data_IF_858387143032
#
_entry.id   IF_858387143032
#
_cell.length_a   1.000
_cell.length_b   1.000
_cell.length_c   1.000
_cell.angle_alpha   90.00
_cell.angle_beta   90.00
_cell.angle_gamma   90.00
#
_symmetry.space_group_name_H-M   'P 1'
#
loop_
_entity.id
_entity.type
_entity.pdbx_description
1 polymer ?
#
# COMPACT_ATOMS: atom_id res chain seq x y z
N UNK A 1 53.81 10.22 39.83
CA UNK A 1 53.16 9.54 39.33
C UNK A 1 51.87 9.38 39.43
N UNK A 2 50.64 10.78 39.03
CA UNK A 2 49.22 11.29 38.94
C UNK A 2 48.57 10.63 37.64
N UNK A 3 47.22 9.41 38.03
CA UNK A 3 47.00 8.95 36.87
C UNK A 3 45.74 9.51 36.92
N UNK A 4 45.29 10.45 35.72
CA UNK A 4 43.87 11.28 35.36
C UNK A 4 43.10 10.06 34.63
N UNK A 5 41.93 9.81 35.52
CA UNK A 5 40.48 8.45 34.41
C UNK A 5 40.20 9.60 33.32
N UNK A 6 40.17 9.29 32.36
CA UNK A 6 40.13 9.36 31.12
C UNK A 6 38.28 9.23 31.40
N UNK A 7 37.59 10.26 30.84
CA UNK A 7 35.79 10.00 31.20
C UNK A 7 35.77 9.93 29.40
N UNK A 8 35.33 9.04 29.23
CA UNK A 8 34.61 8.41 27.73
C UNK A 8 32.94 8.97 27.65
N UNK A 9 32.90 10.06 27.24
CA UNK A 9 31.38 10.50 27.09
C UNK A 9 30.89 9.46 26.14
N UNK A 10 29.68 8.98 26.43
CA UNK A 10 28.66 8.21 25.50
C UNK A 10 28.23 9.45 24.82
N UNK A 11 28.11 9.63 23.80
CA UNK A 11 27.14 10.29 23.05
C UNK A 11 26.17 9.43 22.63
N UNK A 12 25.11 9.47 23.41
CA UNK A 12 24.34 8.80 22.76
C UNK A 12 23.31 9.75 21.64
N UNK A 13 23.87 9.17 20.82
CA UNK A 13 22.73 9.75 19.92
C UNK A 13 21.35 9.29 19.85
N UNK A 14 20.64 9.87 20.17
CA UNK A 14 18.90 10.01 19.72
C UNK A 14 18.38 10.69 18.69
N UNK A 15 18.47 9.19 17.66
CA UNK A 15 17.79 9.33 16.65
C UNK A 15 16.30 9.63 16.60
N UNK A 16 15.95 10.75 16.60
CA UNK A 16 14.37 11.15 16.99
C UNK A 16 13.91 10.83 15.35
N UNK A 17 13.60 9.43 15.57
CA UNK A 17 12.46 8.88 14.64
C UNK A 17 11.33 10.47 14.09
N UNK A 18 11.09 10.70 13.21
CA UNK A 18 10.36 11.83 13.26
C UNK A 18 9.08 10.46 13.06
N UNK A 19 8.10 10.47 14.45
CA UNK A 19 6.79 9.92 14.40
C UNK A 19 6.36 10.72 13.27
N UNK A 20 5.11 9.50 12.59
CA UNK A 20 3.89 10.07 11.42
C UNK A 20 2.70 10.87 11.90
N UNK A 21 3.08 12.40 11.91
CA UNK A 21 1.61 13.29 12.02
C UNK A 21 1.19 14.00 11.07
N UNK A 22 -0.45 13.30 11.60
CA UNK A 22 -1.10 14.16 10.66
C UNK A 22 -1.80 15.19 11.20
N UNK A 23 -1.90 16.62 10.01
CA UNK A 23 -2.05 17.81 10.46
C UNK A 23 -3.77 17.92 9.72
N UNK A 24 -4.22 17.30 8.65
CA UNK A 24 -5.59 17.95 8.31
C UNK A 24 -6.05 16.41 7.76
N UNK A 25 -7.48 16.33 7.62
CA UNK A 25 -7.99 15.38 6.87
C UNK A 25 -7.67 15.10 4.94
N UNK A 26 -6.76 15.90 4.77
CA UNK A 26 -6.62 15.02 3.41
C UNK A 26 -5.63 14.41 3.44
N UNK A 27 -4.31 14.52 4.57
CA UNK A 27 -3.27 13.70 5.33
C UNK A 27 -4.03 12.36 5.78
N UNK A 28 -4.90 12.86 6.20
CA UNK A 28 -5.37 11.53 6.97
C UNK A 28 -6.09 10.40 5.80
N UNK A 29 -6.65 10.95 4.58
CA UNK A 29 -7.62 10.66 3.46
C UNK A 29 -6.04 9.69 2.49
N UNK A 30 -4.97 10.31 2.44
CA UNK A 30 -3.51 10.00 2.05
C UNK A 30 -2.77 8.56 3.37
N UNK A 31 -3.09 8.90 4.44
CA UNK A 31 -2.47 7.89 5.05
C UNK A 31 -3.48 6.65 5.20
N UNK A 32 -4.55 6.44 5.73
CA UNK A 32 -5.29 5.66 5.74
C UNK A 32 -5.50 5.17 4.13
N UNK A 33 -5.47 5.63 3.69
CA UNK A 33 -5.25 4.94 1.95
C UNK A 33 -4.00 4.44 1.68
N UNK A 34 -2.95 3.93 2.57
CA UNK A 34 -1.70 3.26 2.29
C UNK A 34 -1.94 2.65 3.25
N UNK A 35 -3.19 2.22 4.05
CA UNK A 35 -3.63 1.54 4.51
C UNK A 35 -3.40 -0.26 3.81
N UNK A 36 -4.72 0.61 2.73
CA UNK A 36 -5.34 -0.37 1.60
C UNK A 36 -4.08 -0.77 0.70
N UNK A 37 -3.05 -0.16 0.27
CA UNK A 37 -1.89 -0.77 -0.24
C UNK A 37 -0.87 -1.52 0.44
N UNK A 38 -0.66 -1.41 1.79
CA UNK A 38 -0.29 -2.82 2.93
C UNK A 38 -0.55 -3.65 2.21
N UNK A 39 -1.93 -3.93 2.23
CA UNK A 39 -2.68 -5.37 2.36
C UNK A 39 -2.26 -6.33 1.61
N UNK A 40 -2.11 -5.61 0.24
CA UNK A 40 -1.72 -5.70 -1.09
C UNK A 40 -0.10 -6.24 -1.17
N UNK A 41 0.26 -5.22 -0.41
CA UNK A 41 1.73 -5.40 -0.81
C UNK A 41 2.71 -6.74 0.27
N UNK A 42 2.07 -6.98 1.13
CA UNK A 42 1.78 -7.62 1.69
C UNK A 42 1.56 -9.19 1.59
N UNK A 43 0.80 -9.30 0.76
CA UNK A 43 0.34 -10.57 -0.17
C UNK A 43 1.25 -10.82 -1.01
N UNK A 44 1.76 -9.79 -1.84
CA UNK A 44 2.77 -9.53 -2.76
C UNK A 44 3.85 -10.75 -2.17
N UNK A 45 4.66 -9.65 -1.02
CA UNK A 45 5.93 -10.09 -0.68
C UNK A 45 5.55 -11.55 0.42
N UNK A 46 4.62 -12.05 0.87
CA UNK A 46 4.35 -13.13 1.49
C UNK A 46 4.79 -14.22 0.40
N UNK A 47 3.51 -14.21 -1.01
CA UNK A 47 4.09 -14.97 -1.84
C UNK A 47 5.36 -14.82 -2.77
N UNK A 48 6.37 -14.29 -2.60
CA UNK A 48 7.29 -13.92 -3.31
C UNK A 48 8.63 -14.81 -2.22
N UNK A 49 8.28 -14.68 -0.72
CA UNK A 49 9.16 -15.48 0.16
C UNK A 49 8.69 -16.84 0.31
N UNK A 50 7.18 -17.23 -0.05
CA UNK A 50 6.84 -18.71 -0.23
C UNK A 50 7.48 -19.48 -0.87
N UNK A 51 7.97 -18.93 -2.31
CA UNK A 51 8.66 -19.44 -3.67
C UNK A 51 9.77 -19.05 -3.84
N UNK A 52 10.70 -18.46 -2.30
CA UNK A 52 11.77 -18.50 -2.12
C UNK A 52 12.55 -17.28 -3.03
N UNK A 53 11.54 -16.61 -3.72
CA UNK A 53 12.30 -15.71 -4.24
C UNK A 53 12.83 -14.25 -3.91
N UNK A 54 14.23 -13.87 -3.70
CA UNK A 54 14.59 -12.78 -3.15
C UNK A 54 14.57 -11.57 -3.77
N UNK A 55 14.16 -11.65 -4.56
CA UNK A 55 14.18 -9.89 -5.69
C UNK A 55 13.43 -8.95 -4.99
N UNK A 56 14.23 -7.45 -4.95
CA UNK A 56 13.99 -6.82 -4.07
C UNK A 56 13.74 -6.53 -2.75
N UNK A 57 14.77 -7.70 -1.63
CA UNK A 57 14.24 -8.18 -0.51
C UNK A 57 12.93 -8.43 0.16
N UNK A 58 11.80 -8.96 -0.57
CA UNK A 58 10.54 -9.54 0.29
C UNK A 58 10.71 -9.18 1.55
N UNK A 59 11.34 -9.98 2.46
CA UNK A 59 11.30 -10.16 3.91
C UNK A 59 11.51 -8.98 4.37
N UNK A 60 12.66 -8.49 4.20
CA UNK A 60 12.67 -6.78 5.18
C UNK A 60 11.28 -5.74 4.37
N UNK A 61 10.72 -5.93 3.17
CA UNK A 61 9.76 -5.63 2.90
C UNK A 61 8.34 -5.35 3.69
N UNK A 62 8.37 -6.89 4.01
CA UNK A 62 7.12 -7.19 4.79
C UNK A 62 7.39 -6.57 6.27
N UNK A 63 8.38 -6.90 6.45
CA UNK A 63 8.66 -6.51 8.34
C UNK A 63 8.62 -4.87 8.24
N UNK A 64 9.12 -4.40 7.23
CA UNK A 64 8.59 -2.97 7.13
C UNK A 64 7.60 -2.36 7.07
N UNK A 65 6.87 -3.06 6.38
CA UNK A 65 5.03 -2.73 5.88
C UNK A 65 4.18 -3.17 7.30
N UNK A 66 4.54 -4.38 7.82
CA UNK A 66 4.07 -4.53 9.23
C UNK A 66 4.09 -3.64 9.94
N UNK A 67 5.22 -3.15 10.22
CA UNK A 67 5.49 -1.83 10.80
C UNK A 67 4.69 -1.00 10.88
N UNK A 68 5.14 -0.46 9.63
CA UNK A 68 4.43 0.68 8.95
C UNK A 68 2.59 1.27 9.29
N UNK A 69 2.12 -0.64 9.02
CA UNK A 69 0.68 -0.27 9.16
C UNK A 69 0.34 0.02 10.66
N UNK A 70 1.26 -0.95 11.72
CA UNK A 70 1.01 -0.22 12.95
C UNK A 70 0.76 1.39 13.26
N UNK A 71 1.90 2.12 12.69
CA UNK A 71 2.45 3.19 13.04
C UNK A 71 1.16 3.94 12.55
N UNK A 72 0.48 3.92 11.05
CA UNK A 72 -0.14 4.51 10.66
C UNK A 72 -1.51 4.21 11.38
N UNK A 73 -1.81 3.28 11.68
CA UNK A 73 -3.40 2.65 12.39
C UNK A 73 -3.44 3.80 13.57
N UNK A 74 -2.32 3.85 14.40
CA UNK A 74 -2.27 3.79 15.34
C UNK A 74 -2.39 5.73 15.25
N UNK A 75 -1.66 6.20 14.66
CA UNK A 75 -1.75 8.11 14.38
C UNK A 75 -3.30 8.33 13.97
N UNK A 76 -3.74 7.39 12.65
CA UNK A 76 -5.01 7.18 12.34
C UNK A 76 -5.99 7.87 13.56
N UNK A 77 -5.92 6.59 14.35
CA UNK A 77 -6.70 6.12 15.63
C UNK A 77 -6.64 7.97 16.42
N UNK A 78 -4.98 8.04 17.11
CA UNK A 78 -5.09 9.29 17.52
C UNK A 78 -5.44 11.00 16.98
N UNK A 79 -5.51 10.56 15.53
CA UNK A 79 -6.10 12.39 15.08
C UNK A 79 -7.74 12.06 15.21
N UNK A 80 -8.47 11.24 14.67
CA UNK A 80 -9.74 11.14 14.75
C UNK A 80 -10.79 11.46 15.67
N UNK A 81 -11.71 11.77 15.10
CA UNK A 81 -12.47 12.35 15.91
C UNK A 81 -14.13 12.21 15.72
N UNK A 82 -14.16 11.38 14.76
CA UNK A 82 -15.45 10.87 14.35
C UNK A 82 -15.33 9.96 14.65
N UNK A 83 -17.39 9.87 15.58
CA UNK A 83 -17.28 8.12 15.69
C UNK A 83 -17.57 7.11 14.94
N UNK A 84 -18.20 7.51 13.48
CA UNK A 84 -18.37 6.41 12.74
C UNK A 84 -17.23 5.83 12.06
N UNK A 85 -15.90 7.03 12.19
CA UNK A 85 -14.42 6.22 11.45
C UNK A 85 -13.80 5.93 13.00
N UNK A 86 -14.22 6.14 14.06
CA UNK A 86 -13.51 5.42 15.12
C UNK A 86 -13.62 4.06 15.20
N UNK A 87 -15.15 3.39 15.03
CA UNK A 87 -15.64 2.26 14.94
C UNK A 87 -15.48 1.52 13.94
N UNK A 88 -15.13 2.34 12.16
CA UNK A 88 -14.40 1.50 11.19
C UNK A 88 -13.19 1.07 11.59
N UNK A 89 -12.24 2.43 12.16
CA UNK A 89 -10.56 1.73 12.48
C UNK A 89 -10.65 0.86 13.31
N UNK A 90 -11.73 0.82 14.50
CA UNK A 90 -11.40 -0.33 15.25
C UNK A 90 -11.54 -2.00 14.84
N UNK A 91 -12.63 -1.79 13.99
CA UNK A 91 -12.42 -2.94 13.21
C UNK A 91 -11.18 -3.25 12.43
N UNK A 92 -10.88 -2.28 11.68
CA UNK A 92 -9.41 -2.34 11.46
C UNK A 92 -8.40 -3.09 12.39
N UNK A 93 -8.17 -2.39 13.24
CA UNK A 93 -7.56 -2.87 14.49
C UNK A 93 -7.53 -4.86 14.80
N UNK A 94 -9.07 -4.76 15.05
CA UNK A 94 -9.31 -6.14 15.19
C UNK A 94 -8.86 -7.31 14.40
N UNK A 95 -9.18 -6.64 13.09
CA UNK A 95 -8.78 -7.83 11.75
C UNK A 95 -7.33 -7.92 11.67
N UNK A 96 -6.60 -7.03 12.40
CA UNK A 96 -5.44 -6.90 11.81
C UNK A 96 -3.84 -7.18 12.43
N UNK A 97 -4.87 -7.59 14.40
CA UNK A 97 -3.76 -8.19 15.30
C UNK A 97 -3.90 -9.62 14.97
N UNK A 98 -4.56 -10.46 14.75
CA UNK A 98 -4.23 -11.97 14.73
C UNK A 98 -3.39 -12.07 12.84
N UNK A 99 -3.98 -10.82 11.85
CA UNK A 99 -3.12 -11.06 10.85
C UNK A 99 -1.44 -10.32 11.06
N UNK A 100 -1.18 -9.68 11.49
CA UNK A 100 0.22 -9.51 12.13
C UNK A 100 0.90 -10.85 12.71
N UNK A 101 0.58 -11.50 13.48
CA UNK A 101 0.69 -12.51 14.14
C UNK A 101 0.98 -14.01 13.11
N UNK A 102 0.12 -14.18 12.03
CA UNK A 102 -0.09 -14.92 11.22
C UNK A 102 1.48 -14.30 10.02
N UNK A 103 1.46 -13.36 9.97
CA UNK A 103 2.29 -12.73 8.95
C UNK A 103 4.18 -12.72 9.21
N UNK A 104 3.94 -12.91 10.64
CA UNK A 104 5.38 -13.37 11.56
C UNK A 104 5.70 -14.54 11.38
N UNK A 105 4.94 -15.67 10.97
CA UNK A 105 5.29 -16.64 10.69
C UNK A 105 6.30 -16.55 9.20
N UNK A 106 6.83 -18.16 8.71
CA UNK A 106 6.72 -18.77 7.13
C UNK A 106 5.95 -18.77 6.47
N UNK A 107 5.83 -17.90 5.34
CA UNK A 107 5.02 -18.51 4.32
C UNK A 107 4.94 -19.80 4.06
N UNK A 108 3.37 -20.44 4.23
CA UNK A 108 3.19 -22.07 3.91
C UNK A 108 2.05 -21.77 2.59
N UNK A 109 2.21 -22.33 1.84
CA UNK A 109 1.52 -22.50 0.66
C UNK A 109 0.01 -22.87 0.13
N UNK A 110 -0.54 -24.02 1.22
CA UNK A 110 -1.31 -24.57 1.84
C UNK A 110 -2.40 -23.44 2.50
N UNK A 111 -1.49 -22.42 3.26
CA UNK A 111 -2.42 -21.23 3.48
C UNK A 111 -2.20 -20.25 3.30
N UNK A 112 -1.72 -19.81 1.81
CA UNK A 112 -1.69 -18.88 1.12
C UNK A 112 -3.06 -17.94 0.80
N UNK A 113 -4.16 -18.98 0.34
CA UNK A 113 -5.37 -18.68 -0.04
C UNK A 113 -6.10 -18.24 1.82
N UNK A 114 -5.97 -18.59 2.40
CA UNK A 114 -6.13 -18.17 3.76
C UNK A 114 -5.73 -17.06 4.07
N UNK A 115 -4.50 -16.44 3.45
CA UNK A 115 -3.58 -15.50 3.72
C UNK A 115 -4.54 -14.08 2.66
N UNK A 116 -4.53 -14.80 1.66
CA UNK A 116 -5.42 -13.45 0.63
C UNK A 116 -6.87 -13.18 1.03
N UNK A 117 -7.48 -14.25 1.47
CA UNK A 117 -8.75 -13.56 1.72
C UNK A 117 -8.76 -13.17 2.98
N UNK A 118 -7.92 -12.87 3.84
CA UNK A 118 -7.85 -12.29 5.38
C UNK A 118 -7.09 -11.10 4.66
N UNK A 119 -6.20 -10.36 4.17
CA UNK A 119 -5.82 -9.74 3.65
C UNK A 119 -6.83 -8.77 2.61
N UNK A 120 -7.79 -9.55 1.68
CA UNK A 120 -8.58 -8.65 0.99
C UNK A 120 -10.10 -8.31 2.31
N UNK A 121 -10.31 -9.28 3.21
CA UNK A 121 -11.06 -8.35 4.03
C UNK A 121 -10.43 -7.54 4.79
N UNK A 122 -9.34 -7.64 5.13
CA UNK A 122 -9.13 -6.14 5.59
C UNK A 122 -8.47 -4.89 4.84
N UNK A 123 -8.77 -5.61 3.41
CA UNK A 123 -8.53 -4.18 2.43
C UNK A 123 -9.91 -3.46 2.34
N UNK A 124 -10.82 -4.17 2.44
CA UNK A 124 -12.37 -3.87 2.46
C UNK A 124 -12.72 -2.93 3.59
N UNK A 125 -12.13 -3.42 4.85
CA UNK A 125 -12.37 -2.47 5.67
C UNK A 125 -11.42 -1.32 5.92
N UNK A 126 -10.58 -1.37 5.74
CA UNK A 126 -9.61 0.03 5.12
C UNK A 126 -10.12 0.78 4.56
N UNK A 127 -10.79 0.22 3.29
CA UNK A 127 -11.51 1.40 2.36
C UNK A 127 -12.74 1.93 2.64
N UNK A 128 -13.56 1.21 3.94
CA UNK A 128 -14.25 2.03 4.52
C UNK A 128 -13.65 2.97 5.17
N UNK A 129 -12.44 3.14 6.17
CA UNK A 129 -12.10 4.31 6.65
C UNK A 129 -11.39 5.56 5.77
N UNK A 130 -11.07 5.04 4.98
CA UNK A 130 -10.69 6.21 3.93
C UNK A 130 -11.71 6.74 2.96
N UNK A 131 -12.97 5.92 2.68
CA UNK A 131 -13.92 6.73 2.13
C UNK A 131 -14.75 7.64 3.54
N UNK A 132 -14.34 6.92 5.04
CA UNK A 132 -15.33 8.13 5.62
C UNK A 132 -14.29 9.16 6.10
N UNK A 133 -13.31 9.58 6.11
CA UNK A 133 -12.23 10.25 6.31
C UNK A 133 -12.15 11.28 4.51
N UNK A 134 -12.03 10.32 3.15
CA UNK A 134 -12.38 11.47 2.24
C UNK A 134 -13.76 12.35 2.51
N UNK A 135 -15.33 11.34 3.02
CA UNK A 135 -16.61 12.15 3.12
C UNK A 135 -16.14 13.43 4.43
N UNK A 136 -15.14 12.96 5.14
CA UNK A 136 -15.38 14.16 6.29
C UNK A 136 -14.77 15.68 5.38
N UNK A 137 -13.87 15.72 4.31
CA UNK A 137 -13.16 16.93 3.95
C UNK A 137 -13.98 17.36 3.52
N UNK A 138 -15.25 16.68 3.23
CA UNK A 138 -16.14 17.56 2.35
C UNK A 138 -15.64 18.80 1.03
N UNK A 139 -15.05 18.01 0.20
CA UNK A 139 -14.10 18.79 -0.82
C UNK A 139 -14.41 17.54 -2.09
N UNK A 140 -14.29 17.91 -3.49
CA UNK A 140 -13.97 16.95 -4.28
C UNK A 140 -11.97 16.65 -4.24
N UNK A 141 -11.55 17.46 -3.79
CA UNK A 141 -9.71 17.09 -3.55
C UNK A 141 -9.80 15.61 -2.80
N UNK A 142 -10.59 14.89 -1.89
CA UNK A 142 -10.87 14.29 -0.62
C UNK A 142 -11.50 13.02 -1.67
N UNK A 143 -12.07 13.06 -2.73
CA UNK A 143 -11.98 12.07 -4.02
C UNK A 143 -10.97 11.66 -4.41
N UNK A 144 -10.26 13.10 -5.09
CA UNK A 144 -8.75 12.78 -6.02
C UNK A 144 -8.07 12.06 -5.11
N UNK A 145 -7.58 12.75 -3.96
CA UNK A 145 -6.72 11.65 -2.69
C UNK A 145 -7.39 10.24 -3.14
N UNK A 146 -8.20 10.17 -2.96
CA UNK A 146 -8.60 8.70 -2.46
C UNK A 146 -8.69 8.09 -3.84
N UNK A 147 -8.79 8.41 -5.15
CA UNK A 147 -8.97 7.88 -6.25
C UNK A 147 -7.48 7.82 -6.67
N UNK A 148 -6.04 8.50 -6.04
CA UNK A 148 -4.92 8.67 -6.14
C UNK A 148 -4.37 7.53 -5.60
N UNK A 149 -4.87 7.25 -3.99
CA UNK A 149 -4.22 6.58 -3.25
C UNK A 149 -4.55 5.06 -3.41
N UNK A 150 -6.37 5.02 -4.55
CA UNK A 150 -6.36 3.45 -4.86
C UNK A 150 -5.32 2.94 -6.17
N UNK A 151 -5.14 3.79 -6.46
CA UNK A 151 -4.07 3.69 -7.72
C UNK A 151 -2.50 2.80 -7.03
N UNK A 152 -2.20 3.22 -5.89
CA UNK A 152 -1.01 2.27 -5.16
C UNK A 152 -1.72 1.21 -4.84
N UNK A 153 -2.77 0.51 -4.34
CA UNK A 153 -3.71 -0.15 -4.18
C UNK A 153 -3.67 -1.04 -4.92
N UNK A 154 -4.19 -1.18 -6.25
CA UNK A 154 -4.66 -2.07 -7.58
C UNK A 154 -3.28 -1.90 -8.05
N UNK A 155 -2.33 -1.13 -7.84
CA UNK A 155 -0.53 -1.90 -8.38
C UNK A 155 -0.33 -2.65 -8.09
N UNK A 156 -0.44 -3.16 -6.54
CA UNK A 156 0.45 -3.93 -5.71
C UNK A 156 -0.72 -5.26 -5.74
N UNK A 157 -2.04 -5.43 -6.03
CA UNK A 157 -3.15 -6.10 -6.27
C UNK A 157 -2.99 -7.25 -7.82
N UNK A 158 -2.69 -6.51 -8.71
CA UNK A 158 -1.96 -6.98 -9.80
C UNK A 158 -0.85 -7.42 -9.73
N UNK A 159 0.07 -7.34 -8.80
CA UNK A 159 1.22 -7.91 -8.59
C UNK A 159 0.83 -9.09 -7.56
N UNK A 160 0.41 -9.05 -6.36
CA UNK A 160 0.14 -10.18 -5.10
C UNK A 160 -0.97 -11.08 -6.07
N UNK A 161 -2.06 -10.63 -7.32
CA UNK A 161 -2.26 -11.96 -7.93
C UNK A 161 -1.68 -13.02 -8.63
N UNK A 162 -0.49 -11.70 -9.35
CA UNK A 162 0.34 -12.63 -10.35
C UNK A 162 0.92 -13.58 -9.01
N UNK A 163 1.92 -13.04 -8.47
CA UNK A 163 3.11 -13.68 -7.68
C UNK A 163 1.72 -14.80 -6.85
N UNK A 164 0.70 -15.01 -6.63
CA UNK A 164 0.38 -16.36 -5.84
C UNK A 164 0.16 -17.03 -6.94
N UNK A 165 -0.54 -16.91 -8.59
CA UNK A 165 -0.53 -17.58 -9.78
C UNK A 165 0.84 -18.15 -9.85
N UNK A 166 1.79 -17.79 -9.94
CA UNK A 166 3.19 -18.33 -10.17
C UNK A 166 3.56 -18.89 -9.04
N UNK A 167 3.15 -18.82 -7.55
CA UNK A 167 3.05 -20.03 -6.87
C UNK A 167 2.43 -21.12 -6.92
N UNK A 168 2.02 -20.99 -8.00
CA UNK A 168 0.77 -22.18 -8.06
C UNK A 168 -0.43 -22.25 -6.84
N UNK A 169 -0.95 -21.32 -6.30
CA UNK A 169 -1.95 -20.94 -5.62
C UNK A 169 -3.44 -21.22 -6.68
N UNK A 170 -4.05 -21.96 -6.52
CA UNK A 170 -5.38 -22.01 -7.28
C UNK A 170 -6.63 -21.21 -6.61
N UNK A 171 -6.74 -20.34 -7.78
CA UNK A 171 -7.97 -19.57 -7.82
C UNK A 171 -8.52 -19.35 -8.53
N UNK A 172 -10.47 -19.89 -8.89
CA UNK A 172 -10.97 -20.25 -10.17
C UNK A 172 -10.96 -19.05 -10.56
N UNK A 173 -10.91 -17.87 -9.52
CA UNK A 173 -11.40 -16.32 -10.13
C UNK A 173 -10.40 -15.48 -10.30
N UNK A 174 -9.01 -15.89 -10.25
CA UNK A 174 -7.89 -15.29 -10.63
C UNK A 174 -7.98 -14.37 -11.90
N UNK A 175 -8.39 -14.59 -13.17
CA UNK A 175 -8.63 -13.87 -13.98
C UNK A 175 -9.77 -12.86 -14.11
N UNK A 176 -10.76 -13.04 -13.36
CA UNK A 176 -11.86 -12.11 -13.23
C UNK A 176 -11.01 -11.19 -12.17
N UNK A 177 -10.57 -11.39 -11.51
CA UNK A 177 -9.81 -10.62 -10.39
C UNK A 177 -9.02 -9.77 -10.56
N UNK A 178 -8.14 -10.04 -11.96
CA UNK A 178 -6.79 -9.56 -12.30
C UNK A 178 -7.93 -8.70 -13.51
N UNK A 179 -8.97 -8.66 -14.44
CA UNK A 179 -9.26 -8.13 -15.32
C UNK A 179 -10.10 -7.16 -14.81
N UNK A 180 -10.85 -7.06 -13.89
CA UNK A 180 -11.21 -6.29 -13.16
C UNK A 180 -10.44 -5.39 -12.27
N UNK A 181 -9.51 -5.89 -11.57
CA UNK A 181 -8.49 -4.60 -11.08
C UNK A 181 -8.00 -3.77 -12.38
N UNK A 182 -7.31 -4.31 -13.38
CA UNK A 182 -6.79 -3.63 -14.46
C UNK A 182 -7.85 -2.59 -15.08
N UNK A 183 -9.50 -3.13 -15.44
CA UNK A 183 -10.24 -1.87 -15.48
C UNK A 183 -10.01 -1.00 -14.28
N UNK A 184 -10.08 -1.29 -13.32
CA UNK A 184 -11.00 -0.13 -12.58
C UNK A 184 -9.20 0.39 -12.51
N UNK A 185 -7.98 0.24 -12.61
CA UNK A 185 -6.98 0.74 -12.64
C UNK A 185 -6.80 1.30 -13.75
N UNK A 186 -7.24 1.09 -15.02
CA UNK A 186 -7.31 2.34 -16.32
C UNK A 186 -8.27 3.31 -16.49
N UNK A 187 -9.53 2.82 -15.32
CA UNK A 187 -10.58 4.00 -15.40
C UNK A 187 -10.16 4.57 -14.66
N UNK A 188 -9.29 4.55 -13.46
CA UNK A 188 -9.40 5.74 -12.46
C UNK A 188 -7.86 6.08 -12.61
N UNK A 189 -7.12 5.87 -13.41
CA UNK A 189 -6.47 6.59 -14.05
C UNK A 189 -6.50 7.91 -15.11
N UNK A 190 -7.34 7.41 -16.06
CA UNK A 190 -7.87 8.28 -17.12
C UNK A 190 -8.38 9.13 -16.73
N UNK A 191 -9.43 9.11 -15.48
CA UNK A 191 -10.24 10.29 -14.56
C UNK A 191 -9.28 11.28 -14.02
N UNK A 192 -7.97 10.93 -13.37
CA UNK A 192 -6.99 11.58 -12.83
C UNK A 192 -6.48 12.43 -13.80
N UNK A 193 -5.90 11.98 -15.12
CA UNK A 193 -5.56 12.73 -16.13
C UNK A 193 -6.34 13.62 -16.57
N UNK A 194 -7.69 13.92 -16.96
CA UNK A 194 -8.57 14.69 -16.67
C UNK A 194 -8.92 15.59 -15.64
N UNK A 195 -8.81 15.29 -14.66
CA UNK A 195 -8.58 16.39 -13.47
C UNK A 195 -7.74 17.58 -13.15
N UNK A 196 -8.77 18.97 -13.21
CA UNK A 196 -8.25 20.18 -13.08
C UNK A 196 -7.35 20.29 -12.40
N UNK A 197 -7.25 19.01 -10.80
CA UNK A 197 -6.33 19.51 -10.20
C UNK A 197 -5.22 18.51 -10.46
N UNK A 198 -4.41 18.00 -11.92
CA UNK A 198 -3.57 17.56 -12.11
C UNK A 198 -2.61 18.60 -12.45
N UNK A 199 -2.02 19.20 -12.17
CA UNK A 199 -0.55 20.15 -11.88
C UNK A 199 0.17 19.23 -13.30
N UNK A 200 0.71 19.76 -13.75
CA UNK A 200 1.79 19.51 -14.82
C UNK A 200 2.83 18.47 -14.09
N UNK A 201 3.43 18.64 -13.04
CA UNK A 201 3.86 17.42 -12.15
C UNK A 201 3.19 16.20 -12.35
N UNK A 202 2.22 16.91 -12.00
CA UNK A 202 1.22 15.38 -11.47
C UNK A 202 0.83 15.05 -12.81
N UNK A 203 0.85 15.24 -13.84
CA UNK A 203 0.61 14.68 -14.91
C UNK A 203 1.60 13.69 -15.49
N UNK A 204 2.89 13.73 -15.29
CA UNK A 204 4.16 13.57 -15.96
C UNK A 204 4.25 12.32 -14.72
N UNK A 205 3.92 12.07 -13.58
CA UNK A 205 3.61 11.29 -12.84
C UNK A 205 2.69 9.86 -13.14
N UNK A 206 1.79 10.72 -13.18
CA UNK A 206 0.57 9.88 -14.26
C UNK A 206 0.65 8.97 -15.45
N UNK A 207 1.55 9.97 -16.24
CA UNK A 207 2.05 9.33 -17.45
C UNK A 207 3.26 8.15 -17.38
N UNK A 208 4.07 8.71 -16.66
CA UNK A 208 5.07 7.19 -16.26
C UNK A 208 4.52 6.12 -15.39
N UNK A 209 3.34 5.88 -14.24
CA UNK A 209 2.26 4.90 -13.73
C UNK A 209 1.58 3.97 -14.89
N UNK A 210 1.19 4.78 -16.20
CA UNK A 210 0.51 4.66 -17.25
C UNK A 210 1.42 3.51 -17.94
N UNK A 211 2.71 4.28 -18.14
CA UNK A 211 3.53 3.16 -19.13
C UNK A 211 3.74 1.91 -18.29
N UNK A 212 4.34 2.02 -16.95
CA UNK A 212 4.65 0.95 -16.03
C UNK A 212 3.26 -0.19 -16.38
N UNK A 213 2.19 0.43 -16.18
CA UNK A 213 0.87 -0.29 -16.26
C UNK A 213 0.75 -1.02 -17.61
N UNK A 214 0.92 -0.72 -18.75
CA UNK A 214 0.84 -0.85 -19.81
C UNK A 214 1.63 -2.28 -20.12
N UNK A 215 2.46 -2.62 -19.27
CA UNK A 215 3.54 -3.87 -19.01
C UNK A 215 2.42 -5.02 -18.28
N UNK A 216 1.34 -4.93 -17.19
CA UNK A 216 0.34 -5.58 -16.86
C UNK A 216 -0.58 -6.21 -17.77
N UNK A 217 -0.99 -4.86 -19.02
CA UNK A 217 -1.52 -5.54 -20.23
C UNK A 217 -0.78 -6.40 -21.47
N UNK A 218 0.26 -6.42 -21.35
CA UNK A 218 0.52 -7.01 -22.03
C UNK A 218 1.14 -8.45 -21.41
N UNK A 219 1.31 -8.72 -20.13
CA UNK A 219 1.45 -9.88 -19.49
C UNK A 219 -0.23 -10.70 -19.57
N UNK A 220 -0.78 -10.18 -19.16
CA UNK A 220 -2.42 -10.64 -18.69
C UNK A 220 -2.71 -11.19 -20.08
N UNK A 221 -2.13 -10.69 -21.77
CA UNK A 221 -2.80 -10.91 -22.81
C UNK A 221 -1.65 -12.08 -23.25
N UNK A 222 -0.88 -12.40 -22.96
CA UNK A 222 0.40 -13.27 -23.17
C UNK A 222 0.59 -14.54 -22.06
N UNK A 223 1.12 -15.48 -23.35
CA UNK A 223 0.89 -16.90 -22.66
C UNK A 223 2.87 -17.28 -21.94
N UNK A 224 3.27 -16.23 -22.04
CA UNK A 224 4.65 -15.61 -21.90
C UNK A 224 4.76 -16.34 -20.44
N UNK A 225 6.50 -16.66 -20.31
CA UNK A 225 7.08 -17.08 -19.27
C UNK A 225 6.55 -16.01 -17.96
N UNK A 226 6.57 -16.40 -16.64
CA UNK A 226 6.67 -15.81 -15.43
C UNK A 226 7.87 -15.09 -15.28
N UNK A 227 7.69 -13.39 -15.08
CA UNK A 227 8.83 -12.92 -14.70
C UNK A 227 8.44 -12.32 -13.76
N UNK A 228 8.49 -12.80 -12.50
CA UNK A 228 8.28 -12.06 -10.99
C UNK A 228 9.09 -10.85 -10.84
N UNK A 229 10.11 -11.07 -11.39
CA UNK A 229 11.24 -9.39 -10.88
C UNK A 229 10.21 -8.82 -11.61
N UNK A 230 10.35 -9.10 -12.64
CA UNK A 230 9.41 -7.62 -14.13
C UNK A 230 8.29 -7.26 -13.19
N UNK A 231 7.72 -7.67 -12.68
CA UNK A 231 6.06 -7.43 -12.24
C UNK A 231 6.29 -6.89 -11.06
N UNK A 232 7.07 -6.84 -9.87
CA UNK A 232 7.78 -6.92 -9.05
C UNK A 232 8.44 -4.86 -9.29
N UNK A 233 9.37 -4.95 -10.20
CA UNK A 233 9.41 -3.55 -10.76
C UNK A 233 8.39 -2.58 -11.16
N UNK A 234 7.65 -3.37 -11.66
CA UNK A 234 6.47 -2.05 -12.30
C UNK A 234 5.48 -2.03 -11.27
N UNK A 235 5.20 -2.77 -10.77
CA UNK A 235 4.12 -2.60 -9.61
C UNK A 235 4.87 -1.48 -8.74
N UNK A 236 6.17 -1.52 -8.24
CA UNK A 236 6.53 -0.32 -7.19
C UNK A 236 7.10 0.70 -7.71
N UNK A 237 7.38 0.70 -9.14
CA UNK A 237 7.42 1.59 -10.18
C UNK A 237 6.35 2.56 -10.37
N UNK A 238 4.93 2.14 -10.36
CA UNK A 238 4.23 2.72 -10.79
C UNK A 238 3.61 3.33 -8.66
N UNK A 239 3.93 2.17 -8.07
CA UNK A 239 3.64 2.73 -6.47
C UNK A 239 4.26 4.25 -6.17
N UNK A 240 5.65 4.08 -6.54
CA UNK A 240 6.90 5.28 -6.39
C UNK A 240 5.89 6.31 -7.41
N UNK A 241 5.47 6.50 -8.45
CA UNK A 241 4.65 7.47 -9.18
C UNK A 241 3.82 8.25 -8.48
N UNK A 242 2.82 7.13 -8.20
CA UNK A 242 1.33 7.57 -7.45
C UNK A 242 1.15 8.02 -5.57
N UNK A 243 2.43 7.60 -5.23
CA UNK A 243 2.99 8.47 -3.85
C UNK A 243 3.25 9.69 -3.79
N UNK A 244 4.41 9.87 -4.60
CA UNK A 244 4.07 11.57 -5.07
C UNK A 244 3.45 12.12 -5.56
N UNK A 245 2.44 11.56 -6.56
CA UNK A 245 1.19 12.18 -6.65
C UNK A 245 0.14 12.69 -5.88
N UNK A 246 -0.37 11.57 -5.21
CA UNK A 246 -1.23 11.70 -3.70
C UNK A 246 -0.84 12.71 -2.93
N UNK A 247 0.62 13.02 -2.76
CA UNK A 247 1.24 13.64 -1.62
C UNK A 247 1.05 14.98 -2.02
N UNK A 248 1.26 15.00 -3.29
CA UNK A 248 1.19 16.30 -4.08
C UNK A 248 -0.41 17.03 -4.53
N UNK A 249 -1.41 16.15 -4.21
CA UNK A 249 -3.00 16.48 -4.25
C UNK A 249 -3.10 16.76 -3.06
N UNK A 250 -2.38 15.85 -2.30
CA UNK A 250 -3.08 16.53 -0.27
C UNK A 250 -2.23 17.82 0.00
N UNK A 251 -1.33 17.77 -0.67
CA UNK A 251 -0.56 19.34 -0.35
C UNK A 251 -0.90 20.39 -1.19
N UNK A 252 -2.09 19.96 -1.83
CA UNK A 252 -3.07 21.25 -2.53
C UNK A 252 -4.22 21.83 -1.61
N UNK A 253 -4.85 21.24 -0.97
CA UNK A 253 -5.40 21.87 0.38
C UNK A 253 -4.80 22.86 1.71
N UNK A 254 -3.66 22.86 1.56
CA UNK A 254 -2.82 24.16 2.43
C UNK A 254 -3.85 25.90 2.24
#
# INVERSE_FOLDING_TARGET
MIHKPMVIGFLIWSSWAHALEIKNLSEAVDVAGKQRMYTQRMLKDYAMIGMGNSFGNPQQDLETIVHDFDDHLNTLIAFNKDEATAQSLQKVKEMWEPLKEALSQPPQKEKAGQMQEKLEALLKQSNEAVGLFAKQTGKASGEIINISGRQRMLSQRMASLYMLKVWGIDDPQFKKKMDDTMKLFSESLDKLMASQMSTPDIQKLLKKAKQSFMFFQIMNRSSSKFIPSLIYKKSNDILKSMNTATGLYAAQEK
#
